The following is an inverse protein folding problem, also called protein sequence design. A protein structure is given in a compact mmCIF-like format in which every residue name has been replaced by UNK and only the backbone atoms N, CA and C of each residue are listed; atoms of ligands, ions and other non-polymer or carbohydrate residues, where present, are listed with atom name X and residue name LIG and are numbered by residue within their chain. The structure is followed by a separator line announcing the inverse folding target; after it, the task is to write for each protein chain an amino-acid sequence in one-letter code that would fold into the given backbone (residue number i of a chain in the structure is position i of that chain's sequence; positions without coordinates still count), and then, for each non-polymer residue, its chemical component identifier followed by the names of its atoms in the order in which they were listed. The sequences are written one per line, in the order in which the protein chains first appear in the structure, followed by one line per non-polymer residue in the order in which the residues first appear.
data_IF_127686980960
#
_entry.id   IF_127686980960
#
_cell.length_a   1.000
_cell.length_b   1.000
_cell.length_c   1.000
_cell.angle_alpha   90.00
_cell.angle_beta   90.00
_cell.angle_gamma   90.00
#
_symmetry.space_group_name_H-M   'P 1'
#
loop_
_entity.id
_entity.type
_entity.pdbx_description
1 polymer ?
#
# COMPACT_ATOMS: atom_id res chain seq x y z
N UNK A 1 -0.69 17.53 -8.36
CA UNK A 1 0.00 17.27 -9.19
C UNK A 1 -0.17 15.65 -9.22
N UNK A 2 -0.33 14.87 -10.94
CA UNK A 2 -0.47 13.28 -10.74
C UNK A 2 0.70 13.14 -11.45
N UNK A 3 1.77 11.95 -11.01
CA UNK A 3 2.79 11.49 -11.45
C UNK A 3 2.15 9.72 -11.49
N UNK A 4 2.75 9.32 -12.20
CA UNK A 4 3.61 7.65 -12.60
C UNK A 4 4.69 7.17 -11.96
N UNK A 5 4.14 6.28 -10.57
CA UNK A 5 5.36 5.30 -9.94
C UNK A 5 5.66 4.17 -10.89
N UNK A 6 6.51 4.09 -12.07
CA UNK A 6 6.49 2.76 -12.71
C UNK A 6 7.96 2.25 -12.22
N UNK A 7 7.49 0.78 -11.78
CA UNK A 7 8.33 0.01 -10.46
C UNK A 7 8.42 -1.35 -10.78
N UNK A 8 9.05 -1.96 -9.60
CA UNK A 8 9.43 -3.40 -9.23
C UNK A 8 8.67 -3.49 -8.12
N UNK A 9 7.29 -4.48 -8.11
CA UNK A 9 6.95 -5.02 -7.20
C UNK A 9 7.87 -6.26 -6.55
N UNK A 10 8.50 -6.56 -5.46
CA UNK A 10 9.23 -7.84 -5.11
C UNK A 10 8.61 -8.38 -3.75
N UNK A 11 7.81 -9.68 -3.94
CA UNK A 11 7.41 -10.40 -2.12
C UNK A 11 8.48 -11.36 -2.45
N UNK A 12 9.39 -11.66 -0.89
CA UNK A 12 10.18 -12.21 -1.03
C UNK A 12 10.13 -12.84 0.36
N UNK A 13 10.04 -14.28 0.47
CA UNK A 13 9.59 -15.12 1.88
C UNK A 13 10.43 -15.90 1.90
N UNK A 14 10.82 -16.00 3.12
CA UNK A 14 11.91 -16.57 3.31
C UNK A 14 12.16 -17.95 4.82
N UNK A 15 10.67 -18.05 5.09
CA UNK A 15 10.28 -18.79 5.93
C UNK A 15 9.14 -19.39 5.46
N UNK A 16 8.80 -21.08 5.74
CA UNK A 16 10.08 -21.65 6.07
C UNK A 16 10.87 -22.12 4.66
N UNK A 17 10.38 -21.93 3.75
CA UNK A 17 11.32 -21.88 2.61
C UNK A 17 11.60 -20.66 2.06
N UNK A 18 12.41 -20.45 1.00
CA UNK A 18 12.92 -19.23 0.12
C UNK A 18 12.16 -19.40 -1.03
N UNK A 19 11.28 -17.72 -1.32
CA UNK A 19 10.47 -17.96 -2.05
C UNK A 19 10.61 -16.50 -2.84
N UNK A 20 10.52 -16.11 -4.57
CA UNK A 20 10.49 -14.73 -4.84
C UNK A 20 9.52 -14.55 -6.05
N UNK A 21 8.43 -13.61 -5.61
CA UNK A 21 7.50 -13.62 -6.68
C UNK A 21 7.87 -12.02 -7.06
N UNK A 22 8.03 -11.37 -8.51
CA UNK A 22 8.69 -10.00 -8.78
C UNK A 22 7.97 -10.04 -10.14
N UNK A 23 7.60 -8.82 -10.08
CA UNK A 23 6.88 -8.48 -11.35
C UNK A 23 7.04 -6.71 -11.54
N UNK A 24 6.92 -6.26 -12.56
CA UNK A 24 6.53 -4.42 -12.86
C UNK A 24 4.98 -4.08 -12.95
N UNK A 25 5.37 -3.43 -12.10
CA UNK A 25 3.42 -2.27 -12.10
C UNK A 25 4.17 -0.86 -12.20
N UNK A 26 2.78 -0.35 -12.12
CA UNK A 26 2.81 0.86 -11.92
C UNK A 26 1.63 1.28 -10.60
N UNK A 27 1.81 2.86 -10.16
CA UNK A 27 0.60 2.95 -9.11
C UNK A 27 0.56 4.59 -9.59
N UNK A 28 -0.56 5.19 -9.51
CA UNK A 28 -0.52 6.89 -9.02
C UNK A 28 0.04 7.20 -7.79
N UNK A 29 0.72 8.57 -7.86
CA UNK A 29 1.27 9.51 -7.33
C UNK A 29 0.72 10.33 -7.49
N UNK A 30 -0.36 11.01 -6.04
CA UNK A 30 -1.03 12.82 -6.63
C UNK A 30 -0.80 13.38 -5.14
N UNK A 31 -0.91 14.48 -5.66
CA UNK A 31 -1.09 15.54 -4.50
C UNK A 31 -2.74 15.48 -4.44
N UNK A 32 -3.09 15.50 -2.91
CA UNK A 32 -4.75 15.30 -2.69
C UNK A 32 -5.21 16.76 -2.13
N UNK A 33 -4.45 17.65 -2.38
CA UNK A 33 -5.25 18.99 -2.00
C UNK A 33 -5.13 19.32 -3.75
N UNK A 34 -4.98 18.87 -4.71
CA UNK A 34 -5.68 19.31 -6.17
C UNK A 34 -6.73 18.24 -6.79
N UNK A 35 -7.42 18.76 -7.75
CA UNK A 35 -8.61 17.90 -8.07
C UNK A 35 -7.78 16.84 -9.08
N UNK A 36 -8.58 15.50 -8.88
CA UNK A 36 -7.93 14.36 -9.40
C UNK A 36 -9.22 13.52 -9.21
N UNK A 37 -8.73 12.54 -10.17
CA UNK A 37 -9.85 11.23 -10.36
C UNK A 37 -9.17 9.70 -9.90
N UNK A 38 -7.52 9.66 -9.27
CA UNK A 38 -6.90 8.43 -9.51
C UNK A 38 -7.47 7.86 -8.90
N UNK A 39 -7.52 8.10 -7.59
CA UNK A 39 -7.90 7.93 -5.77
C UNK A 39 -9.04 8.14 -5.57
N UNK A 40 -9.95 7.02 -5.68
CA UNK A 40 -11.64 7.26 -5.54
C UNK A 40 -11.88 6.66 -3.83
N UNK A 41 -12.89 7.68 -3.09
CA UNK A 41 -12.87 7.28 -2.11
C UNK A 41 -13.52 5.90 -1.88
N UNK A 42 -14.54 5.63 -2.54
CA UNK A 42 -14.95 4.48 -2.28
C UNK A 42 -13.89 3.17 -2.63
N UNK A 43 -12.96 2.96 -2.89
CA UNK A 43 -11.93 2.57 -3.01
C UNK A 43 -10.65 2.22 -2.16
N UNK A 44 -11.03 2.97 -0.86
CA UNK A 44 -10.14 3.17 0.19
C UNK A 44 -10.87 3.63 1.81
N UNK A 45 -10.20 3.29 2.22
CA UNK A 45 -10.92 3.52 3.89
C UNK A 45 -12.41 2.73 4.00
N UNK A 46 -13.35 3.62 4.73
CA UNK A 46 -15.15 3.48 4.40
C UNK A 46 -15.72 3.40 3.35
N UNK A 47 -14.91 4.57 2.37
CA UNK A 47 -15.75 4.69 1.03
C UNK A 47 -16.61 5.62 1.48
N UNK A 48 -16.95 6.33 2.18
CA UNK A 48 -18.01 7.06 3.02
C UNK A 48 -17.78 8.97 2.29
N UNK A 49 -16.19 9.19 2.02
CA UNK A 49 -15.87 10.39 2.44
C UNK A 49 -15.96 11.21 0.99
N UNK A 50 -16.24 12.89 1.00
CA UNK A 50 -16.37 13.03 0.27
C UNK A 50 -15.85 13.02 -1.33
N UNK A 51 -14.55 12.79 -0.89
CA UNK A 51 -13.24 12.94 -1.20
C UNK A 51 -12.12 11.92 -0.53
N UNK A 52 -10.99 12.01 -1.34
CA UNK A 52 -10.00 11.51 -0.29
C UNK A 52 -8.71 11.89 0.24
N UNK A 53 -8.61 13.48 0.15
CA UNK A 53 -7.96 14.00 0.76
C UNK A 53 -9.07 14.14 2.57
N UNK A 54 -10.36 14.26 2.62
CA UNK A 54 -11.42 14.20 3.91
C UNK A 54 -11.21 12.54 4.07
N UNK A 55 -11.36 11.81 3.70
CA UNK A 55 -11.11 10.39 4.46
C UNK A 55 -9.75 10.38 5.10
N UNK A 56 -8.34 11.04 4.54
CA UNK A 56 -6.97 10.43 4.73
C UNK A 56 -7.18 11.40 6.40
N UNK A 57 -8.15 12.66 5.69
CA UNK A 57 -7.75 13.58 7.53
C UNK A 57 -8.70 12.73 8.63
N UNK A 58 -9.87 12.35 8.10
CA UNK A 58 -10.60 11.65 9.12
C UNK A 58 -9.79 10.67 10.33
N UNK A 59 -9.36 9.63 9.15
CA UNK A 59 -8.68 8.35 9.42
C UNK A 59 -7.72 9.09 10.37
N UNK A 60 -6.93 9.81 10.29
CA UNK A 60 -5.80 10.16 10.55
C UNK A 60 -5.79 11.10 12.11
N UNK A 61 -6.68 11.92 12.20
CA UNK A 61 -7.20 13.00 13.44
C UNK A 61 -7.95 11.36 14.34
N UNK A 62 -8.94 10.52 13.82
CA UNK A 62 -9.55 9.63 14.74
C UNK A 62 -8.34 8.72 15.58
N UNK A 63 -7.13 9.06 15.07
CA UNK A 63 -6.08 7.84 15.84
C UNK A 63 -5.30 8.85 16.38
N UNK A 64 -5.51 10.32 16.93
CA UNK A 64 -4.66 11.31 16.96
C UNK A 64 -3.29 12.11 16.24
N UNK A 65 -3.66 11.86 14.97
CA UNK A 65 -2.52 12.62 13.68
C UNK A 65 -3.34 13.82 14.15
N UNK A 66 -1.90 15.05 13.83
CA UNK A 66 -2.12 16.02 13.54
C UNK A 66 -2.31 16.17 12.17
N UNK A 67 -2.61 17.28 12.12
CA UNK A 67 -3.13 18.45 10.90
C UNK A 67 -2.83 19.75 11.12
N UNK A 68 -2.50 20.21 10.21
CA UNK A 68 -2.27 21.91 10.45
C UNK A 68 -2.10 22.50 9.21
N UNK A 69 -2.71 23.64 8.77
CA UNK A 69 -3.30 24.55 7.79
C UNK A 69 -2.76 24.44 6.17
N UNK A 70 -1.10 24.42 6.69
CA UNK A 70 -0.15 24.70 5.68
C UNK A 70 0.64 22.95 5.34
N UNK A 71 -0.17 21.94 5.75
CA UNK A 71 0.64 20.59 5.50
C UNK A 71 -0.01 20.18 4.08
N UNK A 72 0.74 19.55 3.39
CA UNK A 72 0.83 19.03 2.09
C UNK A 72 0.80 17.73 2.26
N UNK A 73 -0.44 17.13 1.66
CA UNK A 73 -1.05 16.06 1.61
C UNK A 73 -0.42 14.87 -0.14
N UNK A 74 0.15 13.94 0.18
CA UNK A 74 0.03 12.85 -0.94
C UNK A 74 -0.34 11.77 -0.94
N UNK A 75 -0.99 10.80 -2.13
CA UNK A 75 -1.11 9.82 -1.81
C UNK A 75 -0.22 8.45 -2.89
N UNK A 76 -0.27 7.69 -3.05
CA UNK A 76 -0.01 6.49 -3.52
C UNK A 76 -0.64 5.19 -3.47
N UNK A 77 -1.31 5.00 -4.97
CA UNK A 77 -2.38 3.79 -4.58
C UNK A 77 -2.52 2.95 -6.38
N UNK A 78 -2.86 1.96 -6.48
CA UNK A 78 -2.77 1.09 -7.71
C UNK A 78 -4.57 1.87 -8.01
N UNK A 79 -4.53 2.65 -9.35
CA UNK A 79 -6.02 3.01 -9.67
C UNK A 79 -6.74 1.73 -10.76
N UNK A 80 -7.92 2.28 -10.70
CA UNK A 80 -9.15 1.93 -11.67
C UNK A 80 -8.39 1.59 -12.78
N UNK A 81 -8.51 0.08 -13.44
CA UNK A 81 -8.00 -0.17 -14.82
C UNK A 81 -9.13 -0.61 -15.66
N UNK A 82 -9.98 -0.58 -15.84
CA UNK A 82 -11.48 -0.76 -16.75
C UNK A 82 -12.28 -1.47 -15.96
N UNK A 83 -12.42 -0.40 -14.92
CA UNK A 83 -13.64 -0.69 -14.42
C UNK A 83 -13.21 -1.53 -12.71
N UNK A 84 -11.65 -2.28 -12.93
CA UNK A 84 -11.59 -2.91 -11.61
C UNK A 84 -10.61 -2.76 -11.11
N UNK A 85 -10.29 -2.70 -9.96
CA UNK A 85 -9.30 -1.81 -8.57
C UNK A 85 -9.04 -3.21 -7.67
N UNK A 86 -7.93 -3.11 -7.69
CA UNK A 86 -7.08 -4.30 -6.56
C UNK A 86 -6.08 -3.24 -5.82
N UNK A 87 -5.65 -2.58 -4.63
CA UNK A 87 -4.52 -1.72 -4.09
C UNK A 87 -4.53 -2.63 -2.65
N UNK A 88 -3.15 -3.68 -2.90
CA UNK A 88 -3.04 -4.27 -1.93
C UNK A 88 -2.04 -3.93 -0.99
N UNK A 89 -1.53 -2.43 -1.43
CA UNK A 89 -1.13 -1.14 -0.43
C UNK A 89 -1.07 -0.41 -0.99
N UNK A 90 -1.60 0.58 0.08
CA UNK A 90 -1.54 1.95 -0.57
C UNK A 90 -1.15 2.95 0.64
N UNK A 91 -0.51 4.41 0.18
CA UNK A 91 0.31 4.48 1.54
C UNK A 91 -0.19 6.17 0.96
N UNK A 92 -0.56 7.41 1.83
CA UNK A 92 -0.93 8.67 2.08
C UNK A 92 0.22 9.27 3.01
N UNK A 93 0.67 10.41 2.70
CA UNK A 93 1.58 11.41 3.86
C UNK A 93 0.77 12.76 3.88
N UNK A 94 1.02 12.98 5.10
CA UNK A 94 0.91 14.49 5.39
C UNK A 94 2.70 14.57 6.28
N UNK A 95 2.56 16.04 5.13
CA UNK A 95 3.87 16.51 5.46
C UNK A 95 3.70 18.02 5.77
N UNK A 96 4.76 18.47 6.87
CA UNK A 96 4.92 19.96 7.39
C UNK A 96 4.94 20.89 6.20
N UNK A 97 4.81 21.80 5.70
CA UNK A 97 5.30 23.14 5.46
C UNK A 97 6.74 23.52 4.82
N UNK A 98 7.46 22.75 5.99
CA UNK A 98 9.13 22.64 5.79
C UNK A 98 9.38 21.00 4.49
N UNK A 99 8.21 20.63 4.41
CA UNK A 99 8.88 18.77 3.47
C UNK A 99 8.74 17.85 4.51
N UNK A 100 8.84 17.69 5.78
CA UNK A 100 9.61 16.82 6.57
C UNK A 100 7.60 16.27 6.68
N UNK A 101 8.20 14.79 6.23
CA UNK A 101 6.75 14.12 7.12
C UNK A 101 6.73 13.74 8.31
N UNK A 102 4.79 14.19 8.84
CA UNK A 102 4.65 14.10 10.01
C UNK A 102 3.47 12.60 10.25
N UNK A 103 3.22 12.64 9.43
CA UNK A 103 2.80 11.34 9.37
C UNK A 103 2.47 10.97 8.28
N UNK A 104 2.25 9.39 8.07
CA UNK A 104 1.94 8.44 7.06
C UNK A 104 1.00 7.48 7.38
N UNK A 105 0.35 7.02 6.59
CA UNK A 105 -1.14 6.13 6.77
C UNK A 105 -0.66 4.95 5.38
N UNK A 106 -0.23 3.61 6.20
CA UNK A 106 -0.28 2.37 5.34
C UNK A 106 -1.55 1.71 5.32
N UNK A 107 -2.21 1.87 4.07
CA UNK A 107 -3.28 1.13 4.33
C UNK A 107 -3.46 0.01 2.89
N UNK A 108 -3.65 -1.16 3.54
CA UNK A 108 -3.53 -2.68 3.29
C UNK A 108 -4.65 -3.70 2.66
N UNK A 109 -4.61 -4.22 1.68
CA UNK A 109 -5.93 -4.95 1.65
C UNK A 109 -5.50 -5.75 1.19
N UNK A 110 -6.33 -7.05 2.03
CA UNK A 110 -5.80 -8.86 1.42
C UNK A 110 -7.07 -9.23 0.18
N UNK A 111 -6.67 -10.50 -0.07
CA UNK A 111 -7.62 -10.83 -1.13
C UNK A 111 -9.04 -11.44 -0.91
N UNK A 112 -9.25 -11.03 0.34
CA UNK A 112 -10.67 -11.70 0.62
C UNK A 112 -11.19 -10.41 0.66
N UNK A 113 -11.17 -9.13 0.14
CA UNK A 113 -11.74 -8.07 0.83
C UNK A 113 -12.15 -7.14 1.88
N UNK A 114 -11.04 -7.60 2.94
CA UNK A 114 -11.11 -6.55 3.81
C UNK A 114 -9.80 -5.50 4.15
N UNK A 115 -9.56 -4.94 4.47
CA UNK A 115 -8.83 -3.61 4.61
C UNK A 115 -8.57 -3.32 6.27
N UNK A 116 -7.42 -2.53 5.87
CA UNK A 116 -6.72 -2.14 7.51
C UNK A 116 -6.18 -1.20 6.73
N UNK A 117 -5.79 -0.58 8.07
CA UNK A 117 -4.63 0.88 7.92
C UNK A 117 -4.15 1.24 9.40
N UNK A 118 -2.96 1.50 8.99
CA UNK A 118 -2.32 1.76 10.68
C UNK A 118 -1.56 2.96 10.31
N UNK A 119 -1.73 4.18 11.23
CA UNK A 119 -1.05 5.73 11.08
C UNK A 119 0.23 5.66 11.80
N UNK A 120 1.37 6.01 10.94
CA UNK A 120 2.76 5.86 11.52
C UNK A 120 3.24 6.84 11.48
N UNK A 121 4.54 7.16 12.38
CA UNK A 121 5.25 8.24 12.48
C UNK A 121 6.65 7.99 12.31
N UNK A 122 7.15 8.14 10.66
CA UNK A 122 8.33 7.59 10.32
C UNK A 122 8.99 8.54 10.58
N UNK A 123 10.66 7.87 10.69
CA UNK A 123 11.59 8.54 10.56
C UNK A 123 12.25 9.38 9.71
N UNK A 124 13.30 10.00 9.74
CA UNK A 124 13.84 10.83 8.13
C UNK A 124 13.94 10.29 6.94
N UNK A 125 14.11 9.06 7.31
CA UNK A 125 14.56 7.90 6.22
C UNK A 125 13.05 6.99 5.71
N UNK A 126 12.11 7.52 6.15
CA UNK A 126 10.84 7.17 5.73
C UNK A 126 10.61 5.73 6.57
N UNK A 127 11.16 5.21 7.87
CA UNK A 127 10.79 4.64 8.31
C UNK A 127 10.22 4.34 9.46
N UNK A 128 9.52 3.01 9.90
CA UNK A 128 8.38 3.25 11.07
C UNK A 128 7.94 1.54 10.98
N UNK A 129 7.86 1.07 13.00
CA UNK A 129 7.64 -0.20 13.12
C UNK A 129 6.25 0.09 13.97
N UNK A 130 5.14 -0.86 13.11
CA UNK A 130 3.94 -1.01 14.01
C UNK A 130 3.85 -2.64 14.12
N UNK A 131 2.90 -3.20 15.05
CA UNK A 131 2.35 -4.43 15.23
C UNK A 131 1.48 -4.92 13.95
N UNK A 132 1.79 -5.92 13.96
CA UNK A 132 0.90 -7.18 12.90
C UNK A 132 -0.51 -7.56 13.59
N UNK A 133 -2.00 -6.71 12.82
CA UNK A 133 -2.96 -6.47 14.09
C UNK A 133 -3.99 -7.26 12.75
N UNK A 134 -3.43 -7.58 11.31
CA UNK A 134 -4.37 -7.63 10.24
C UNK A 134 -4.42 -9.38 9.44
N UNK A 135 -4.68 -10.03 9.60
CA UNK A 135 -4.54 -11.19 8.54
C UNK A 135 -4.79 -10.74 7.03
N UNK A 136 -3.47 -10.46 6.37
CA UNK A 136 -3.19 -10.31 5.29
C UNK A 136 -3.28 -11.30 4.43
N UNK A 137 -3.06 -12.92 4.62
CA UNK A 137 -1.93 -13.87 4.16
C UNK A 137 -2.66 -15.34 4.87
N UNK A 138 -3.18 -15.89 4.13
CA UNK A 138 -3.00 -17.58 5.21
C UNK A 138 -2.25 -18.02 5.27
N UNK A 139 -1.05 -17.59 5.21
CA UNK A 139 0.75 -18.41 5.12
C UNK A 139 0.94 -17.69 6.42
N UNK A 140 0.74 -16.76 7.05
CA UNK A 140 1.32 -15.65 8.22
C UNK A 140 -0.11 -16.01 9.59
N UNK A 141 0.54 -16.25 10.65
CA UNK A 141 -0.32 -15.36 11.89
C UNK A 141 -0.70 -14.47 12.27
N UNK A 142 -1.38 -13.24 12.61
CA UNK A 142 -1.71 -12.17 12.64
C UNK A 142 -0.74 -11.51 13.89
N UNK A 143 -0.13 -12.42 14.52
CA UNK A 143 1.27 -11.78 15.62
C UNK A 143 2.72 -11.23 14.70
N UNK A 144 3.30 -10.98 15.50
CA UNK A 144 4.59 -10.31 14.79
C UNK A 144 4.91 -8.62 14.18
N UNK A 145 5.58 -7.89 13.94
CA UNK A 145 6.11 -6.80 13.78
C UNK A 145 6.22 -6.00 12.39
N UNK A 146 5.88 -5.49 11.71
CA UNK A 146 5.62 -4.75 10.78
C UNK A 146 7.22 -4.18 10.77
N UNK A 147 8.60 -3.97 10.01
CA UNK A 147 9.22 -2.78 9.97
C UNK A 147 8.78 -2.32 8.28
N UNK A 148 8.17 -1.05 8.64
CA UNK A 148 7.82 -0.21 7.15
C UNK A 148 8.89 0.77 6.33
N UNK A 149 9.07 1.26 5.24
CA UNK A 149 9.36 1.93 4.96
C UNK A 149 8.83 2.81 3.76
N UNK A 150 8.12 4.17 4.07
CA UNK A 150 7.09 4.86 3.32
C UNK A 150 8.47 6.01 2.87
N UNK A 151 8.96 6.10 1.94
CA UNK A 151 9.80 7.26 1.07
C UNK A 151 9.17 7.39 0.17
N UNK A 152 9.78 8.89 -0.39
CA UNK A 152 9.57 9.21 -1.54
C UNK A 152 10.26 10.97 -1.85
N UNK A 153 10.58 10.85 -2.97
CA UNK A 153 11.84 12.38 -3.68
C UNK A 153 10.75 12.61 -4.70
N UNK A 154 11.21 13.82 -5.35
CA UNK A 154 11.17 13.90 -6.78
C UNK A 154 11.04 13.05 -7.86
N UNK A 155 11.67 12.24 -7.96
CA UNK A 155 12.42 11.08 -8.95
C UNK A 155 11.79 9.88 -8.43
N UNK A 156 12.07 9.60 -7.45
CA UNK A 156 11.61 8.16 -6.78
C UNK A 156 10.63 7.87 -5.66
N UNK A 157 10.05 6.44 -5.72
CA UNK A 157 9.17 6.10 -4.54
C UNK A 157 9.73 4.81 -4.11
N UNK A 158 9.86 4.71 -2.78
CA UNK A 158 10.11 3.17 -1.93
C UNK A 158 9.29 2.88 -1.12
N UNK A 159 8.88 1.74 -1.25
CA UNK A 159 7.62 1.34 -0.34
C UNK A 159 7.90 -0.07 0.33
N UNK A 160 8.16 -0.47 1.44
CA UNK A 160 8.29 -2.03 2.29
C UNK A 160 7.43 -2.19 3.60
N UNK A 161 7.39 -3.63 3.40
CA UNK A 161 6.53 -3.76 4.59
C UNK A 161 7.66 -5.10 4.99
N UNK A 162 8.52 -5.02 5.70
CA UNK A 162 8.85 -6.62 6.21
C UNK A 162 8.53 -7.24 7.69
N UNK A 163 8.14 -8.35 7.42
CA UNK A 163 7.47 -9.21 8.57
C UNK A 163 8.14 -9.84 9.36
N UNK A 164 8.16 -9.53 10.71
CA UNK A 164 9.15 -9.89 11.57
C UNK A 164 8.43 -10.73 12.40
N UNK A 165 8.83 -12.24 12.64
CA UNK A 165 8.10 -12.58 13.74
C UNK A 165 9.01 -13.71 14.39
N UNK A 166 9.06 -13.84 15.96
CA UNK A 166 10.01 -14.45 16.69
C UNK A 166 11.60 -13.58 16.21
N UNK A 167 11.89 -11.78 16.56
CA UNK A 167 12.81 -11.52 15.85
C UNK A 167 13.35 -11.83 14.79
N UNK A 168 12.68 -12.70 13.74
CA UNK A 168 13.23 -13.10 12.66
C UNK A 168 12.54 -12.79 11.25
N UNK A 169 12.61 -12.19 10.32
CA UNK A 169 12.28 -11.89 9.16
C UNK A 169 11.62 -12.66 8.49
N UNK A 170 10.56 -13.55 8.51
CA UNK A 170 9.55 -14.13 7.68
C UNK A 170 9.47 -13.95 5.95
N UNK A 171 8.93 -12.58 6.04
CA UNK A 171 8.73 -12.37 4.76
C UNK A 171 9.05 -10.88 4.63
N UNK A 172 8.56 -10.36 3.28
CA UNK A 172 9.01 -8.55 2.82
C UNK A 172 8.37 -8.69 1.35
N UNK A 173 7.71 -7.43 1.51
CA UNK A 173 7.29 -6.92 0.51
C UNK A 173 7.31 -5.75 -0.06
N UNK A 174 7.75 -5.00 -1.35
CA UNK A 174 8.30 -4.22 -1.83
C UNK A 174 7.68 -3.45 -2.82
N UNK A 175 7.55 -2.40 -2.83
CA UNK A 175 7.68 -1.50 -4.55
C UNK A 175 8.93 -0.52 -4.34
N UNK A 176 9.36 -0.62 -5.61
CA UNK A 176 10.71 0.46 -6.16
C UNK A 176 10.24 1.05 -6.76
N UNK A 177 10.01 2.54 -7.55
CA UNK A 177 9.63 3.06 -8.53
C UNK A 177 10.01 4.53 -8.84
N UNK A 178 10.52 4.63 -10.34
CA UNK A 178 10.47 6.26 -10.56
C UNK A 178 9.07 6.90 -10.75
N UNK A 179 9.28 8.09 -10.16
CA UNK A 179 8.18 9.26 -10.57
C UNK A 179 8.16 9.86 -11.42
N UNK A 180 7.68 9.36 -12.79
CA UNK A 180 7.48 9.80 -13.64
C UNK A 180 6.35 10.94 -13.96
N UNK A 181 6.23 12.07 -14.34
CA UNK A 181 5.49 12.68 -15.22
C UNK A 181 4.06 12.25 -15.59
N UNK A 182 3.16 12.25 -15.28
CA UNK A 182 2.00 11.59 -16.12
C UNK A 182 1.15 12.74 -17.37
N UNK A 183 2.32 12.68 -18.39
CA UNK A 183 1.81 13.00 -19.39
C UNK A 183 1.25 12.20 -20.35
N UNK A 184 0.56 11.74 -21.81
CA UNK A 184 0.16 11.46 -22.41
C UNK A 184 0.95 9.62 -22.75
N UNK A 185 2.09 10.18 -22.88
CA UNK A 185 3.32 9.53 -23.84
C UNK A 185 3.44 8.28 -22.12
N UNK A 186 3.58 9.10 -21.44
CA UNK A 186 4.36 7.96 -20.09
C UNK A 186 2.49 7.09 -19.98
N UNK A 187 1.54 8.02 -19.51
CA UNK A 187 0.21 6.58 -19.35
C UNK A 187 0.15 5.84 -20.35
N UNK A 188 0.46 6.34 -21.84
CA UNK A 188 0.55 4.95 -22.90
C UNK A 188 1.37 4.25 -22.67
N UNK A 189 2.68 4.53 -22.39
CA UNK A 189 3.43 3.20 -22.19
C UNK A 189 3.24 2.60 -20.91
N UNK A 190 3.00 3.05 -19.90
CA UNK A 190 2.57 2.56 -18.77
C UNK A 190 1.41 1.23 -19.17
N UNK A 191 0.47 1.69 -19.66
CA UNK A 191 -0.62 0.93 -19.61
C UNK A 191 -0.32 -0.07 -21.17
N UNK A 192 0.19 0.18 -22.02
CA UNK A 192 0.94 -1.15 -23.34
C UNK A 192 2.02 -1.93 -22.48
N UNK A 193 2.85 -1.93 -21.51
CA UNK A 193 3.71 -2.50 -20.77
C UNK A 193 3.02 -3.51 -19.94
N UNK A 194 1.67 -2.66 -18.85
CA UNK A 194 1.31 -3.25 -17.72
C UNK A 194 -0.33 -2.94 -18.43
N UNK A 195 -1.02 -3.49 -19.04
CA UNK A 195 -2.42 -3.61 -19.50
C UNK A 195 -2.84 -4.70 -18.32
N UNK A 196 -3.89 -4.12 -17.45
CA UNK A 196 -4.93 -4.48 -16.64
C UNK A 196 -3.63 -4.99 -15.75
N UNK A 197 -3.02 -4.14 -14.95
CA UNK A 197 -2.30 -3.72 -14.16
C UNK A 197 -2.47 -4.45 -12.57
N UNK A 198 -3.78 -4.07 -12.30
CA UNK A 198 -4.39 -3.62 -10.98
C UNK A 198 -5.15 -5.83 -11.16
N UNK A 199 -5.73 -6.36 -12.38
CA UNK A 199 -5.97 -7.54 -12.66
C UNK A 199 -4.67 -8.38 -12.72
N UNK A 200 -3.98 -8.36 -13.30
CA UNK A 200 -2.39 -8.47 -13.65
C UNK A 200 -1.63 -9.17 -12.01
N UNK A 201 -1.90 -7.80 -11.12
CA UNK A 201 -1.22 -7.89 -9.59
C UNK A 201 -2.41 -9.12 -8.81
N UNK A 202 -3.44 -8.89 -8.82
CA UNK A 202 -4.27 -9.73 -8.32
C UNK A 202 -3.86 -11.52 -8.72
N UNK A 203 -4.08 -11.57 -9.73
CA UNK A 203 -3.99 -13.08 -10.23
C UNK A 203 -2.66 -13.05 -10.30
N UNK A 204 -1.07 -12.48 -10.31
CA UNK A 204 0.05 -12.81 -9.42
C UNK A 204 0.08 -13.60 -8.15
N UNK A 205 -0.84 -12.85 -7.11
CA UNK A 205 -0.40 -12.76 -5.70
C UNK A 205 -1.54 -14.12 -5.73
N UNK A 206 -2.89 -14.19 -6.56
CA UNK A 206 -3.09 -15.32 -5.88
C UNK A 206 -2.74 -16.82 -6.85
N UNK A 207 -2.42 -16.88 -7.95
CA UNK A 207 -1.93 -17.63 -8.08
C UNK A 207 -0.15 -18.40 -7.34
N UNK A 208 0.30 -17.21 -7.00
CA UNK A 208 1.25 -17.34 -6.12
C UNK A 208 1.06 -17.94 -4.51
N UNK A 209 -0.29 -18.06 -4.08
CA UNK A 209 -0.80 -18.42 -3.08
C UNK A 209 -1.29 -19.63 -3.24
N UNK A 210 -1.76 -20.35 -4.28
CA UNK A 210 -2.33 -21.63 -4.90
C UNK A 210 -1.23 -22.32 -5.06
N UNK A 211 0.12 -21.82 -6.04
CA UNK A 211 1.56 -22.26 -5.81
C UNK A 211 2.07 -22.75 -4.48
N UNK A 212 2.00 -21.76 -3.31
CA UNK A 212 2.47 -21.87 -1.64
C UNK A 212 1.63 -23.02 -0.68
N UNK A 213 -0.03 -23.45 -1.56
CA UNK A 213 -0.38 -24.02 -1.13
C UNK A 213 -0.39 -25.85 -1.62
N UNK A 214 0.09 -25.93 -2.73
CA UNK A 214 0.42 -27.25 -3.59
C UNK A 214 1.68 -27.31 -3.07
N UNK A 215 2.91 -26.54 -2.73
CA UNK A 215 3.48 -26.65 -1.79
C UNK A 215 3.24 -27.25 -0.66
N UNK A 216 2.72 -27.62 0.12
CA UNK A 216 1.80 -28.00 1.44
C UNK A 216 2.74 -26.67 2.28
N UNK A 217 2.20 -25.90 2.43
CA UNK A 217 2.78 -24.80 3.12
C UNK A 217 1.36 -24.48 3.99
N UNK A 218 1.39 -24.97 5.70
CA UNK A 218 0.17 -24.52 5.84
C UNK A 218 -0.40 -23.67 6.00
N UNK A 219 -2.01 -23.56 5.86
CA UNK A 219 -2.98 -22.53 5.67
C UNK A 219 -3.51 -22.30 7.41
N UNK A 220 -3.35 -21.25 7.88
CA UNK A 220 -3.80 -21.04 9.09
C UNK A 220 -4.97 -20.23 8.66
N UNK A 221 -6.23 -21.05 9.45
CA UNK A 221 -7.32 -20.26 9.73
C UNK A 221 -7.13 -18.89 9.97
N UNK A 222 -8.49 -18.18 8.96
CA UNK A 222 -8.55 -16.78 9.12
C UNK A 222 -9.15 -16.46 10.55
N UNK A 223 -9.52 -15.70 11.26
CA UNK A 223 -9.15 -15.69 12.86
C UNK A 223 -11.01 -14.63 13.06
N UNK A 224 -11.90 -14.97 13.03
CA UNK A 224 -13.06 -13.74 13.07
C UNK A 224 -13.03 -12.55 13.79
N UNK A 225 -12.05 -11.86 13.15
CA UNK A 225 -12.21 -10.10 14.02
C UNK A 225 -13.21 -8.77 13.40
N UNK A 226 -13.40 -8.08 14.48
CA UNK A 226 -14.48 -7.21 13.63
C UNK A 226 -13.39 -6.44 12.65
N UNK A 227 -14.11 -5.90 11.61
CA UNK A 227 -13.71 -5.00 11.11
C UNK A 227 -12.95 -3.70 11.63
N UNK A 228 -11.78 -3.24 11.00
CA UNK A 228 -11.13 -2.16 12.16
C UNK A 228 -12.34 -1.03 11.62
N UNK A 229 -12.61 0.38 12.94
CA UNK A 229 -13.47 1.12 12.74
C UNK A 229 -12.96 2.19 11.81
N UNK A 230 -13.66 2.61 10.78
CA UNK A 230 -13.42 3.65 9.72
C UNK A 230 -13.10 2.76 8.84
N UNK A 231 -13.06 1.68 8.07
CA UNK A 231 -13.37 0.85 7.02
C UNK A 231 -14.15 0.05 6.33
N UNK A 232 -14.48 -0.43 5.56
CA UNK A 232 -15.27 -1.31 5.08
C UNK A 232 -15.40 -2.81 5.50
#
# INVERSE_FOLDING_TARGET
MVKIAKGVVLHQRRKPFKHNLKFINYMWFVDLKQPQQKLLPKDHFGGEAQNILDAVIAFATSRGGIVEPNDNFYGIASARTNGYVFNPLSVYWCLKNSGEVRWAILEIHNTYGDRHAHLLYPDQKGSALIDKEFYVSPFFTIEGEYKTRTFFDEKRIVLSVNLYQNNVQVFSASFTGELLEASIKNRLLAYLRTPFATLQAMARIRAHGIWLWIRRLPVIPRPKHPKQSGML
#
